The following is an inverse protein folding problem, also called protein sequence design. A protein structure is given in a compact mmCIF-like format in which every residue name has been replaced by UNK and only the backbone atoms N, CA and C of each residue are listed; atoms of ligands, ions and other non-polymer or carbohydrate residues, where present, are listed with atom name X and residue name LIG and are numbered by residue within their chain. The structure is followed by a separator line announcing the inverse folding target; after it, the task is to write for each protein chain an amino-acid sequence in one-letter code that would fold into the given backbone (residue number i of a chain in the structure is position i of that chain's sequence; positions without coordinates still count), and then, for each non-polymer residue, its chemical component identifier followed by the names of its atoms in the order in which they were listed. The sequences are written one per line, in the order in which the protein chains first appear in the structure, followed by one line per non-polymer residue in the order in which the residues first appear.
data_IF_189241510134
#
_entry.id   IF_189241510134
#
_cell.length_a   1.000
_cell.length_b   1.000
_cell.length_c   1.000
_cell.angle_alpha   90.00
_cell.angle_beta   90.00
_cell.angle_gamma   90.00
#
_symmetry.space_group_name_H-M   'P 1'
#
loop_
_entity.id
_entity.type
_entity.pdbx_description
1 polymer ?
#
# COMPACT_ATOMS: atom_id res chain seq x y z
N UNK A 1 5.50 62.82 45.01
CA UNK A 1 5.17 61.33 45.05
C UNK A 1 5.55 61.27 43.91
N UNK A 2 6.70 59.79 43.52
CA UNK A 2 7.44 58.99 42.58
C UNK A 2 6.61 57.61 42.30
N UNK A 3 5.53 57.27 41.04
CA UNK A 3 5.37 56.55 41.07
C UNK A 3 6.16 55.36 41.17
N UNK A 4 5.43 54.12 41.43
CA UNK A 4 5.79 52.87 41.38
C UNK A 4 5.56 52.15 40.26
N UNK A 5 5.57 52.48 39.08
CA UNK A 5 5.69 52.05 37.91
C UNK A 5 6.98 52.71 36.75
N UNK A 6 7.81 53.20 37.57
CA UNK A 6 8.97 53.84 36.28
C UNK A 6 9.60 52.59 36.65
N UNK A 7 9.93 52.21 34.97
CA UNK A 7 11.00 50.74 34.76
C UNK A 7 12.64 51.18 35.11
N UNK A 8 13.26 50.33 36.02
CA UNK A 8 14.37 50.87 36.98
C UNK A 8 15.47 50.86 35.50
N UNK A 9 16.48 51.55 35.36
CA UNK A 9 17.05 52.20 34.00
C UNK A 9 18.52 50.72 33.81
N UNK A 10 18.13 49.83 34.73
CA UNK A 10 19.25 48.66 34.38
C UNK A 10 19.65 47.31 33.73
N UNK A 11 17.78 47.67 33.00
CA UNK A 11 17.87 46.11 32.05
C UNK A 11 18.12 46.13 30.58
N UNK A 12 18.70 47.37 30.32
CA UNK A 12 19.61 47.62 29.10
C UNK A 12 20.81 46.71 28.95
N UNK A 13 21.25 45.75 29.51
CA UNK A 13 22.55 45.19 29.19
C UNK A 13 22.97 45.50 27.73
N UNK A 14 24.53 46.02 27.43
CA UNK A 14 24.26 46.32 25.91
C UNK A 14 24.20 45.11 24.99
N UNK A 15 23.60 45.03 24.27
CA UNK A 15 23.16 43.48 23.70
C UNK A 15 24.33 43.20 22.71
N UNK A 16 25.42 42.17 22.75
CA UNK A 16 26.44 42.06 22.12
C UNK A 16 26.36 42.67 20.82
N UNK A 17 27.07 43.27 19.93
CA UNK A 17 27.04 43.53 18.50
C UNK A 17 27.20 42.17 17.75
N UNK A 18 25.71 41.47 17.14
CA UNK A 18 26.27 40.84 16.93
C UNK A 18 27.06 40.91 15.13
N UNK A 19 27.87 40.25 15.02
CA UNK A 19 28.97 40.20 13.97
C UNK A 19 27.56 39.38 12.60
N UNK A 20 28.07 39.95 11.57
CA UNK A 20 26.84 39.60 10.06
C UNK A 20 27.45 37.98 10.26
N UNK A 21 26.50 36.94 10.19
CA UNK A 21 26.82 35.77 9.48
C UNK A 21 26.87 35.77 8.00
N UNK A 22 27.55 34.62 8.02
CA UNK A 22 28.00 34.26 6.57
C UNK A 22 26.63 33.68 6.41
N UNK A 23 26.45 33.55 5.15
CA UNK A 23 24.90 32.38 4.33
C UNK A 23 25.52 31.18 4.52
N UNK A 24 26.51 30.67 4.86
CA UNK A 24 26.91 29.21 5.51
C UNK A 24 26.73 28.76 7.19
N UNK A 25 27.18 29.68 7.57
CA UNK A 25 26.56 29.57 9.35
C UNK A 25 25.43 29.98 9.34
N UNK A 26 24.11 30.84 8.36
CA UNK A 26 23.24 30.98 8.81
C UNK A 26 22.93 29.55 8.20
N UNK A 27 22.53 28.86 7.10
CA UNK A 27 22.26 27.65 6.85
C UNK A 27 22.33 26.58 8.05
N UNK A 28 23.61 26.80 8.28
CA UNK A 28 24.11 25.65 9.82
C UNK A 28 23.23 25.21 10.64
N UNK A 29 23.12 26.88 11.01
CA UNK A 29 21.96 27.46 12.22
C UNK A 29 20.53 27.02 11.91
N UNK A 30 20.24 26.76 10.88
CA UNK A 30 18.53 27.01 10.20
C UNK A 30 18.49 25.65 10.32
N UNK A 31 19.47 24.36 9.86
CA UNK A 31 19.90 23.28 9.81
C UNK A 31 19.63 22.71 11.38
N UNK A 32 20.66 22.94 11.75
CA UNK A 32 20.57 22.46 13.65
C UNK A 32 19.12 22.58 14.09
N UNK A 33 18.31 23.86 13.65
CA UNK A 33 16.95 24.06 14.16
C UNK A 33 15.67 23.24 13.68
N UNK A 34 16.17 23.10 12.87
CA UNK A 34 15.34 21.91 12.15
C UNK A 34 15.50 20.54 12.47
N UNK A 35 17.12 19.93 12.57
CA UNK A 35 17.08 18.99 13.31
C UNK A 35 16.88 18.55 14.61
N UNK A 36 16.96 19.68 15.81
CA UNK A 36 16.44 19.62 16.85
C UNK A 36 14.97 19.55 17.41
N UNK A 37 14.35 20.65 16.64
CA UNK A 37 13.21 21.35 16.57
C UNK A 37 11.74 20.76 15.86
N UNK A 38 12.58 19.82 14.70
CA UNK A 38 11.77 18.59 13.98
C UNK A 38 11.56 17.15 14.27
N UNK A 39 11.63 16.73 14.96
CA UNK A 39 11.47 14.88 15.39
C UNK A 39 11.28 14.67 14.10
N UNK A 40 11.09 12.78 14.23
CA UNK A 40 10.51 12.21 12.85
C UNK A 40 9.35 12.68 12.94
N UNK A 41 9.00 12.70 10.99
CA UNK A 41 7.80 13.52 10.72
C UNK A 41 6.72 12.00 9.78
N UNK A 42 5.50 12.39 9.73
CA UNK A 42 5.22 11.21 9.20
C UNK A 42 4.22 12.49 7.91
N UNK A 43 4.29 12.49 6.71
CA UNK A 43 3.92 13.08 5.86
C UNK A 43 2.92 12.43 4.22
N UNK A 44 1.72 12.76 4.82
CA UNK A 44 0.87 12.43 3.59
C UNK A 44 1.01 13.50 1.73
N UNK A 45 1.09 12.84 0.95
CA UNK A 45 1.28 13.42 -0.19
C UNK A 45 1.54 12.77 -1.36
N UNK A 46 1.09 13.48 -2.73
CA UNK A 46 1.50 12.37 -4.25
C UNK A 46 2.86 13.19 -4.37
N UNK A 47 3.63 11.72 -5.07
CA UNK A 47 4.50 12.28 -5.67
C UNK A 47 4.51 12.92 -6.91
N UNK A 48 5.77 13.55 -7.25
CA UNK A 48 5.62 14.64 -8.53
C UNK A 48 7.05 14.50 -8.62
N UNK A 49 7.42 15.27 -10.29
CA UNK A 49 8.67 14.82 -10.08
C UNK A 49 9.94 13.78 -9.78
N UNK A 50 9.59 13.08 -9.69
CA UNK A 50 10.28 11.56 -9.60
C UNK A 50 11.55 11.37 -10.43
N UNK A 51 13.18 11.04 -9.89
CA UNK A 51 14.20 10.90 -10.72
C UNK A 51 14.95 10.32 -10.01
N UNK A 52 15.44 9.17 -10.62
CA UNK A 52 16.26 8.25 -9.89
C UNK A 52 17.90 8.56 -10.57
N UNK A 53 18.75 8.73 -9.71
CA UNK A 53 20.06 8.78 -10.10
C UNK A 53 20.81 7.56 -10.14
N UNK A 54 21.75 6.92 -10.75
CA UNK A 54 22.84 6.12 -11.09
C UNK A 54 23.51 5.91 -9.62
N UNK A 55 23.26 7.01 -8.88
CA UNK A 55 24.18 6.72 -7.50
C UNK A 55 23.05 5.94 -6.64
N UNK A 56 21.63 5.50 -7.17
CA UNK A 56 20.79 4.76 -6.48
C UNK A 56 19.45 5.72 -4.99
N UNK A 57 20.27 6.53 -5.50
CA UNK A 57 19.53 8.01 -4.72
C UNK A 57 18.16 8.38 -5.70
N UNK A 58 17.24 8.75 -5.00
CA UNK A 58 15.59 8.99 -5.75
C UNK A 58 15.59 10.41 -5.01
N UNK A 59 15.09 11.18 -5.96
CA UNK A 59 14.42 12.74 -5.62
C UNK A 59 13.07 12.75 -6.17
N UNK A 60 12.66 13.17 -5.53
CA UNK A 60 10.92 13.80 -5.97
C UNK A 60 10.32 15.07 -5.38
N UNK A 61 9.24 15.31 -5.55
CA UNK A 61 8.43 16.26 -4.80
C UNK A 61 7.33 15.58 -3.92
N UNK A 62 6.96 15.95 -2.98
CA UNK A 62 5.90 15.77 -2.49
C UNK A 62 4.88 16.75 -2.24
N UNK A 63 3.30 16.75 -2.59
CA UNK A 63 2.57 17.95 -3.49
C UNK A 63 1.53 17.22 -2.71
N UNK A 64 0.64 18.29 -2.10
CA UNK A 64 -1.06 18.52 -1.90
C UNK A 64 -1.74 19.49 -2.54
N UNK A 65 -2.68 19.68 -1.94
CA UNK A 65 -4.01 20.81 -2.85
C UNK A 65 -3.09 22.47 -2.34
N UNK A 66 -2.27 22.24 -1.38
CA UNK A 66 -1.98 23.41 -0.86
C UNK A 66 -0.41 24.15 -0.93
N UNK A 67 0.30 22.38 -1.40
CA UNK A 67 1.81 23.03 -0.70
C UNK A 67 2.40 22.03 -1.42
N UNK A 68 4.03 22.11 -2.07
CA UNK A 68 4.83 20.76 -2.23
C UNK A 68 6.05 20.79 -1.04
N UNK A 69 6.50 20.29 -1.27
CA UNK A 69 7.78 19.34 -0.60
C UNK A 69 8.94 18.61 -1.37
N UNK A 70 10.10 19.42 -1.27
CA UNK A 70 11.48 18.21 -1.67
C UNK A 70 11.54 17.25 -0.65
N UNK A 71 11.31 15.92 -1.17
CA UNK A 71 11.58 14.59 -0.87
C UNK A 71 13.17 14.09 -1.59
N UNK A 72 13.91 13.65 -0.48
CA UNK A 72 15.41 12.69 -0.92
C UNK A 72 15.19 11.03 -0.05
N UNK A 73 15.15 10.04 -1.35
CA UNK A 73 15.54 8.49 -0.24
C UNK A 73 16.57 8.04 -1.20
N UNK A 74 17.56 8.02 0.13
CA UNK A 74 18.80 7.78 -0.04
C UNK A 74 19.01 5.84 -0.35
N UNK A 75 19.79 5.51 -1.06
CA UNK A 75 19.76 4.15 -1.81
C UNK A 75 20.03 3.21 -0.32
N UNK A 76 20.48 3.76 0.95
CA UNK A 76 20.39 2.45 1.45
C UNK A 76 18.90 2.64 2.27
N UNK A 77 18.10 3.08 2.12
CA UNK A 77 16.69 3.27 2.78
C UNK A 77 15.97 2.58 1.99
N UNK A 78 16.26 2.58 0.59
CA UNK A 78 15.55 2.56 -0.94
C UNK A 78 15.91 1.17 -0.96
N UNK A 79 16.80 0.36 -0.33
CA UNK A 79 16.83 -0.77 -0.53
C UNK A 79 15.94 -2.07 0.76
N UNK A 80 15.63 -1.49 1.68
CA UNK A 80 14.92 -2.05 2.23
C UNK A 80 12.96 -1.92 1.93
N UNK A 81 12.54 -1.03 1.28
CA UNK A 81 11.26 -1.00 0.38
C UNK A 81 10.95 -2.17 -0.09
N UNK A 82 9.42 -2.57 0.30
CA UNK A 82 8.85 -3.13 -0.45
C UNK A 82 8.11 -2.40 -1.83
N UNK A 83 8.03 -1.58 -1.63
CA UNK A 83 6.99 -0.82 -2.40
C UNK A 83 8.19 0.03 -3.50
N UNK A 84 7.60 0.43 -4.73
CA UNK A 84 8.65 0.99 -5.96
C UNK A 84 7.82 2.44 -6.00
N UNK A 85 7.92 3.52 -5.73
CA UNK A 85 7.43 4.78 -5.67
C UNK A 85 7.34 5.38 -7.19
N UNK A 86 5.93 5.64 -7.83
CA UNK A 86 6.47 6.03 -9.17
C UNK A 86 5.64 8.01 -9.34
N UNK A 87 5.90 8.08 -10.27
CA UNK A 87 4.90 9.63 -10.01
C UNK A 87 3.32 9.16 -10.27
N UNK A 88 2.66 10.73 -9.43
CA UNK A 88 1.33 10.32 -9.18
C UNK A 88 0.97 9.64 -7.90
N UNK A 89 1.88 8.74 -7.13
CA UNK A 89 1.26 7.62 -6.68
C UNK A 89 1.25 8.50 -4.79
N UNK A 90 0.18 8.44 -4.31
CA UNK A 90 -0.31 8.50 -2.97
C UNK A 90 0.42 7.92 -2.27
N UNK A 91 1.26 8.68 -0.87
CA UNK A 91 1.63 8.29 -0.04
C UNK A 91 2.09 8.73 1.21
N UNK A 92 2.49 7.29 2.25
CA UNK A 92 2.95 8.54 3.78
C UNK A 92 4.17 8.21 3.92
N UNK A 93 4.94 9.58 3.65
CA UNK A 93 6.29 9.11 4.02
C UNK A 93 6.40 9.36 5.17
N UNK A 94 7.68 8.52 6.01
CA UNK A 94 8.30 8.78 7.16
C UNK A 94 9.50 9.14 7.09
N UNK A 95 10.11 10.22 7.59
CA UNK A 95 11.34 10.42 7.48
C UNK A 95 11.65 11.79 8.74
N UNK A 96 12.87 12.95 8.76
CA UNK A 96 12.86 14.23 8.78
C UNK A 96 13.16 14.61 8.30
N UNK A 97 13.19 15.73 8.96
CA UNK A 97 13.01 17.42 7.49
C UNK A 97 14.65 17.93 7.95
N UNK A 98 15.38 18.62 6.85
CA UNK A 98 16.71 18.83 6.95
C UNK A 98 16.60 19.70 5.84
N UNK A 99 17.42 20.61 5.87
CA UNK A 99 18.12 21.77 4.97
C UNK A 99 18.87 21.19 4.60
N UNK A 100 18.60 21.42 2.93
CA UNK A 100 20.13 21.38 1.73
C UNK A 100 21.05 22.32 2.12
N UNK A 101 21.98 22.16 2.59
CA UNK A 101 22.73 23.81 2.61
C UNK A 101 23.21 24.55 1.47
N UNK A 102 23.85 23.82 0.05
CA UNK A 102 24.04 24.48 -1.00
C UNK A 102 23.21 25.25 -1.42
N UNK A 103 21.79 24.97 -1.26
CA UNK A 103 20.52 25.61 -2.02
C UNK A 103 19.78 26.37 -0.57
N UNK A 104 19.66 26.18 0.50
CA UNK A 104 19.32 26.88 1.39
C UNK A 104 17.69 26.32 1.77
N UNK A 105 17.43 25.72 1.14
CA UNK A 105 16.04 24.70 0.93
C UNK A 105 16.28 23.47 2.12
N UNK A 106 15.22 23.42 2.52
CA UNK A 106 14.59 22.26 3.69
C UNK A 106 13.75 21.22 2.09
N UNK A 107 14.15 20.00 2.72
CA UNK A 107 13.64 18.68 2.02
C UNK A 107 13.13 17.86 3.45
N UNK A 108 12.31 17.11 3.04
CA UNK A 108 12.09 15.74 3.57
C UNK A 108 12.98 14.36 3.06
N UNK A 109 13.95 13.70 4.42
CA UNK A 109 14.70 13.15 4.29
C UNK A 109 13.68 11.58 4.95
N UNK A 110 13.97 10.76 3.17
CA UNK A 110 12.79 9.80 3.36
C UNK A 110 13.61 8.48 4.21
N UNK A 111 13.18 7.94 5.52
CA UNK A 111 13.57 7.03 5.89
C UNK A 111 12.82 5.58 5.55
N UNK A 112 11.56 5.75 5.56
CA UNK A 112 10.61 4.61 5.08
C UNK A 112 9.09 5.49 4.10
N UNK A 113 8.67 4.93 3.28
CA UNK A 113 7.26 5.01 2.74
C UNK A 113 6.21 3.94 2.26
N UNK A 114 5.03 4.19 2.17
CA UNK A 114 4.15 3.34 2.10
C UNK A 114 2.80 3.64 0.97
N UNK A 115 2.18 3.09 0.67
CA UNK A 115 0.99 3.60 -0.08
C UNK A 115 -0.17 4.24 1.08
N UNK A 116 -0.88 5.40 0.56
CA UNK A 116 -1.67 6.03 1.67
C UNK A 116 -2.89 5.28 1.62
N UNK A 117 -3.44 5.13 2.89
CA UNK A 117 -4.29 3.99 3.11
C UNK A 117 -4.44 2.65 3.50
N UNK A 118 -2.86 2.62 3.07
CA UNK A 118 -2.55 0.86 3.34
C UNK A 118 -3.14 0.46 4.74
N UNK A 119 -2.70 1.67 5.48
CA UNK A 119 -3.10 1.15 7.04
C UNK A 119 -4.66 1.15 7.24
N UNK A 120 -5.33 1.71 6.97
CA UNK A 120 -6.65 1.96 7.09
C UNK A 120 -7.18 0.49 6.23
N UNK A 121 -6.46 0.47 5.28
CA UNK A 121 -7.00 -1.25 4.96
C UNK A 121 -6.72 -2.44 5.92
N UNK A 122 -5.91 -2.53 5.82
CA UNK A 122 -5.01 -3.45 7.04
C UNK A 122 -5.99 -3.53 7.79
N UNK A 123 -6.26 -2.45 8.86
CA UNK A 123 -7.31 -2.39 9.87
C UNK A 123 -8.72 -2.95 9.48
N UNK A 124 -9.29 -2.52 8.34
CA UNK A 124 -10.45 -2.82 7.67
C UNK A 124 -10.65 -4.40 7.87
N UNK A 125 -9.73 -4.77 7.32
CA UNK A 125 -9.22 -6.45 7.25
C UNK A 125 -9.54 -7.30 8.03
N UNK A 126 -8.42 -6.84 9.59
CA UNK A 126 -8.89 -7.36 10.80
C UNK A 126 -9.45 -7.19 11.61
N UNK A 127 -10.76 -6.34 11.17
CA UNK A 127 -12.01 -6.04 11.81
C UNK A 127 -12.84 -6.90 10.93
N UNK A 128 -12.83 -7.11 9.61
CA UNK A 128 -13.42 -8.20 8.86
C UNK A 128 -13.20 -9.60 8.93
N UNK A 129 -12.23 -10.09 9.48
CA UNK A 129 -11.43 -11.15 9.60
C UNK A 129 -12.12 -11.67 11.14
N UNK A 130 -12.05 -10.44 12.25
CA UNK A 130 -12.30 -10.86 13.63
C UNK A 130 -14.23 -11.02 13.11
N UNK A 131 -14.75 -10.60 12.33
CA UNK A 131 -16.61 -10.76 12.30
C UNK A 131 -16.69 -11.96 11.36
N UNK A 132 -15.98 -12.01 10.14
CA UNK A 132 -16.17 -13.85 9.67
C UNK A 132 -15.97 -15.19 10.88
N UNK A 133 -14.55 -14.41 11.76
CA UNK A 133 -13.95 -15.52 13.17
C UNK A 133 -15.24 -15.96 13.56
N UNK A 134 -16.17 -14.57 13.97
CA UNK A 134 -16.65 -14.79 15.63
C UNK A 134 -18.28 -15.37 14.78
N UNK A 135 -18.41 -15.37 13.36
CA UNK A 135 -19.62 -16.48 12.95
C UNK A 135 -19.06 -17.46 12.27
N UNK A 136 -18.11 -17.84 12.76
CA UNK A 136 -17.72 -19.26 12.25
C UNK A 136 -17.15 -19.58 10.60
N UNK A 137 -17.04 -18.47 9.97
CA UNK A 137 -16.95 -18.89 8.70
C UNK A 137 -15.20 -19.24 7.97
N UNK A 138 -14.61 -18.41 9.10
CA UNK A 138 -13.30 -19.05 8.66
C UNK A 138 -12.89 -20.33 9.69
N UNK A 139 -13.94 -21.21 10.19
CA UNK A 139 -13.63 -22.79 10.66
C UNK A 139 -12.90 -23.57 10.29
N UNK A 140 -11.74 -24.02 10.42
CA UNK A 140 -11.34 -25.09 9.78
C UNK A 140 -12.09 -26.46 9.33
N UNK A 141 -13.24 -26.62 9.71
CA UNK A 141 -14.02 -28.20 9.68
C UNK A 141 -14.83 -27.25 8.79
N UNK A 142 -14.85 -26.14 7.99
CA UNK A 142 -15.51 -25.70 7.27
C UNK A 142 -15.06 -26.04 5.68
N UNK A 143 -13.69 -26.58 5.67
CA UNK A 143 -12.75 -26.45 4.29
C UNK A 143 -13.49 -27.67 3.89
N UNK A 144 -13.88 -27.60 2.46
CA UNK A 144 -13.93 -28.96 1.83
C UNK A 144 -12.95 -29.94 1.02
N UNK A 145 -12.44 -30.81 1.75
CA UNK A 145 -11.36 -31.82 1.12
C UNK A 145 -11.21 -31.55 -0.71
N UNK A 146 -10.00 -31.55 -1.61
CA UNK A 146 -9.91 -31.43 -2.72
C UNK A 146 -9.90 -32.75 -3.16
N UNK A 147 -10.67 -32.56 -4.25
CA UNK A 147 -11.17 -34.27 -4.96
C UNK A 147 -9.86 -34.48 -5.29
N UNK A 148 -9.75 -35.94 -5.53
CA UNK A 148 -8.38 -36.26 -5.88
C UNK A 148 -7.64 -36.19 -7.44
N UNK A 149 -8.78 -36.21 -8.57
CA UNK A 149 -9.02 -36.22 -9.59
C UNK A 149 -10.23 -35.77 -10.08
N UNK A 150 -10.75 -34.09 -10.12
CA UNK A 150 -11.17 -33.20 -10.77
C UNK A 150 -11.48 -33.59 -11.86
N UNK A 151 -12.85 -33.58 -12.60
CA UNK A 151 -13.01 -33.70 -14.09
C UNK A 151 -13.36 -32.15 -14.57
N UNK A 152 -14.26 -31.47 -13.77
CA UNK A 152 -14.40 -30.16 -14.07
C UNK A 152 -14.16 -28.99 -13.13
N UNK A 153 -13.56 -27.97 -13.90
CA UNK A 153 -13.02 -27.07 -13.29
C UNK A 153 -13.76 -25.66 -13.00
N UNK A 154 -14.49 -25.37 -12.60
CA UNK A 154 -14.71 -23.56 -12.26
C UNK A 154 -13.73 -22.92 -12.47
N UNK A 155 -13.13 -21.89 -12.90
CA UNK A 155 -12.48 -20.30 -13.42
C UNK A 155 -12.99 -19.24 -13.31
N UNK A 156 -12.81 -18.32 -11.96
CA UNK A 156 -13.37 -16.91 -11.90
C UNK A 156 -12.04 -16.51 -11.99
N UNK A 157 -11.95 -15.51 -12.82
CA UNK A 157 -10.71 -14.63 -13.58
C UNK A 157 -11.22 -13.86 -14.76
N UNK A 158 -10.58 -12.36 -14.91
CA UNK A 158 -10.31 -11.88 -16.18
C UNK A 158 -9.78 -12.83 -17.53
N UNK A 159 -10.64 -12.47 -18.08
CA UNK A 159 -10.85 -13.75 -19.90
C UNK A 159 -9.55 -13.01 -20.25
N UNK A 160 -9.20 -12.26 -20.50
CA UNK A 160 -8.02 -11.64 -21.12
C UNK A 160 -6.95 -11.35 -20.09
N UNK A 161 -6.85 -11.90 -18.77
CA UNK A 161 -5.73 -11.75 -17.65
C UNK A 161 -4.29 -13.02 -18.07
N UNK A 162 -3.39 -12.42 -17.70
CA UNK A 162 -2.19 -13.92 -17.70
C UNK A 162 -2.60 -14.90 -16.58
N UNK A 163 -2.94 -14.66 -15.48
CA UNK A 163 -3.75 -15.97 -14.79
C UNK A 163 -4.33 -17.03 -15.60
N UNK A 164 -5.59 -16.37 -16.35
CA UNK A 164 -6.08 -17.40 -17.11
C UNK A 164 -5.32 -18.27 -17.66
N UNK A 165 -4.52 -17.45 -18.53
CA UNK A 165 -3.16 -18.24 -19.29
C UNK A 165 -2.28 -19.38 -18.89
N UNK A 166 -1.73 -19.15 -17.83
CA UNK A 166 -1.02 -19.76 -17.10
C UNK A 166 -1.58 -21.02 -16.70
N UNK A 167 -3.51 -20.55 -15.72
CA UNK A 167 -3.90 -21.80 -15.55
C UNK A 167 -4.07 -22.57 -16.46
N UNK A 168 -4.63 -22.19 -17.91
CA UNK A 168 -5.02 -23.60 -18.87
C UNK A 168 -3.66 -24.07 -19.09
N UNK A 169 -2.49 -23.48 -19.43
CA UNK A 169 -1.06 -24.18 -19.85
C UNK A 169 -0.56 -25.09 -18.50
N UNK A 170 -0.81 -24.60 -17.54
CA UNK A 170 -0.32 -25.65 -16.51
C UNK A 170 -1.19 -26.94 -16.82
N UNK A 171 -2.73 -27.01 -16.25
CA UNK A 171 -3.75 -27.65 -16.68
C UNK A 171 -3.39 -28.86 -17.84
N UNK A 172 -3.19 -28.03 -18.94
CA UNK A 172 -3.27 -29.01 -19.91
C UNK A 172 -1.54 -29.62 -19.80
N UNK A 173 -0.78 -28.93 -19.59
CA UNK A 173 0.68 -29.80 -19.55
C UNK A 173 0.65 -30.93 -18.15
N UNK A 174 -0.54 -30.84 -17.41
CA UNK A 174 -0.70 -31.69 -15.88
C UNK A 174 -1.66 -33.33 -16.53
N UNK A 175 -2.87 -32.43 -17.26
CA UNK A 175 -3.69 -33.10 -16.68
C UNK A 175 -4.95 -32.73 -18.42
N UNK A 176 -4.36 -33.51 -19.39
CA UNK A 176 -5.03 -33.14 -20.77
C UNK A 176 -6.67 -33.77 -20.63
N UNK A 177 -7.87 -32.96 -20.83
CA UNK A 177 -9.12 -34.05 -21.02
C UNK A 177 -9.95 -32.88 -19.79
N UNK A 178 -9.70 -32.10 -18.83
CA UNK A 178 -10.35 -31.12 -18.16
C UNK A 178 -10.83 -30.67 -18.77
N UNK A 179 -12.38 -30.27 -18.16
CA UNK A 179 -13.59 -29.53 -18.67
C UNK A 179 -13.09 -28.60 -17.88
N UNK A 180 -13.23 -27.10 -18.29
CA UNK A 180 -12.78 -25.52 -17.46
C UNK A 180 -14.54 -24.75 -18.05
N UNK A 181 -14.73 -24.81 -16.88
CA UNK A 181 -15.77 -23.53 -17.06
C UNK A 181 -15.44 -22.60 -16.42
N UNK A 182 -14.98 -21.12 -17.32
CA UNK A 182 -14.52 -20.09 -17.15
C UNK A 182 -15.41 -19.16 -16.84
N UNK A 183 -15.84 -18.34 -15.34
CA UNK A 183 -16.95 -17.04 -15.24
C UNK A 183 -16.02 -16.14 -15.33
N UNK A 184 -15.86 -15.29 -16.08
CA UNK A 184 -15.47 -14.29 -16.55
C UNK A 184 -15.83 -13.16 -15.08
N UNK A 185 -14.90 -12.23 -14.56
CA UNK A 185 -15.08 -11.03 -13.80
C UNK A 185 -14.09 -10.35 -14.05
N UNK A 186 -14.18 -9.04 -13.43
CA UNK A 186 -13.27 -8.32 -13.39
C UNK A 186 -12.73 -8.48 -11.97
N UNK A 187 -11.15 -8.68 -12.07
CA UNK A 187 -10.34 -9.26 -10.63
C UNK A 187 -9.44 -7.88 -10.14
N UNK A 188 -10.19 -6.61 -10.47
CA UNK A 188 -9.04 -5.28 -9.89
C UNK A 188 -10.24 -4.04 -10.30
N UNK A 189 -10.14 -3.31 -9.81
CA UNK A 189 -11.06 -1.72 -9.61
C UNK A 189 -12.25 -2.07 -8.68
N UNK A 190 -13.53 -0.60 -8.91
CA UNK A 190 -14.32 -0.58 -8.31
C UNK A 190 -15.73 -1.62 -8.96
N UNK A 191 -16.25 -2.49 -8.31
CA UNK A 191 -17.20 -3.18 -8.30
C UNK A 191 -16.49 -4.62 -8.63
N UNK A 192 -15.40 -4.82 -8.92
CA UNK A 192 -14.34 -5.91 -9.02
C UNK A 192 -15.19 -7.51 -7.78
N UNK A 193 -15.30 -6.69 -6.27
CA UNK A 193 -15.69 -7.48 -5.29
C UNK A 193 -16.98 -8.21 -6.02
N UNK A 194 -18.16 -7.50 -6.40
CA UNK A 194 -18.95 -7.94 -6.35
C UNK A 194 -19.26 -8.74 -7.73
N UNK A 195 -18.57 -8.41 -8.80
CA UNK A 195 -18.32 -9.58 -9.62
C UNK A 195 -17.69 -10.85 -9.47
N UNK A 196 -16.57 -10.65 -8.50
CA UNK A 196 -15.88 -11.41 -8.59
C UNK A 196 -17.12 -12.74 -7.67
N UNK A 197 -17.58 -12.05 -6.50
CA UNK A 197 -18.83 -12.79 -5.88
C UNK A 197 -19.98 -13.23 -6.56
N UNK A 198 -20.23 -12.40 -7.48
CA UNK A 198 -21.46 -13.45 -8.55
C UNK A 198 -21.22 -14.45 -9.76
N UNK A 199 -19.57 -14.50 -9.92
CA UNK A 199 -18.97 -15.50 -10.77
C UNK A 199 -18.87 -16.82 -9.89
N UNK A 200 -18.43 -16.67 -8.68
CA UNK A 200 -18.39 -17.77 -7.87
C UNK A 200 -19.81 -18.49 -7.70
N UNK A 201 -20.80 -17.59 -7.14
CA UNK A 201 -22.62 -18.01 -7.08
C UNK A 201 -22.82 -18.71 -8.23
N UNK A 202 -22.52 -17.83 -9.91
CA UNK A 202 -22.88 -18.27 -11.16
C UNK A 202 -22.54 -20.04 -11.37
N UNK A 203 -20.73 -20.57 -10.74
CA UNK A 203 -20.08 -22.09 -10.94
C UNK A 203 -21.08 -22.65 -9.86
N UNK A 204 -21.04 -22.20 -8.79
CA UNK A 204 -21.93 -23.32 -7.39
C UNK A 204 -23.07 -23.39 -8.15
N UNK A 205 -24.16 -23.01 -9.29
CA UNK A 205 -25.42 -22.94 -9.78
C UNK A 205 -25.13 -24.24 -10.84
N UNK A 206 -23.74 -24.66 -11.31
CA UNK A 206 -23.94 -25.08 -12.39
C UNK A 206 -23.73 -27.22 -11.65
N UNK A 207 -24.20 -27.89 -12.38
CA UNK A 207 -24.03 -29.08 -11.86
C UNK A 207 -22.26 -30.04 -12.07
N UNK A 208 -21.68 -30.62 -11.26
CA UNK A 208 -20.50 -31.20 -11.59
C UNK A 208 -19.24 -30.63 -11.49
N UNK A 209 -19.34 -29.18 -10.73
CA UNK A 209 -17.80 -28.32 -10.85
C UNK A 209 -17.62 -29.29 -9.32
N UNK A 210 -16.50 -29.61 -9.59
CA UNK A 210 -15.31 -30.13 -8.97
C UNK A 210 -14.53 -29.34 -7.93
N UNK A 211 -14.43 -28.19 -8.31
CA UNK A 211 -13.11 -27.16 -7.91
C UNK A 211 -13.69 -26.05 -8.28
N UNK A 212 -13.17 -25.54 -7.93
CA UNK A 212 -13.75 -23.02 -8.38
C UNK A 212 -12.15 -23.03 -7.62
N UNK A 213 -11.36 -22.54 -8.48
CA UNK A 213 -10.22 -21.11 -9.02
C UNK A 213 -10.33 -20.28 -9.29
N UNK A 214 -10.61 -19.45 -7.48
CA UNK A 214 -10.37 -18.02 -8.41
C UNK A 214 -8.97 -17.47 -8.30
N UNK A 215 -8.73 -16.66 -9.26
CA UNK A 215 -7.17 -16.26 -9.97
C UNK A 215 -7.25 -14.69 -10.25
N UNK A 216 -6.52 -14.32 -9.56
CA UNK A 216 -5.78 -13.23 -10.45
C UNK A 216 -4.36 -13.45 -9.78
N UNK A 217 -3.41 -12.52 -11.22
CA UNK A 217 -2.17 -12.69 -11.48
C UNK A 217 -1.65 -11.45 -9.82
N UNK A 218 -0.19 -11.56 -9.92
CA UNK A 218 0.53 -10.42 -9.09
C UNK A 218 -0.05 -8.66 -9.37
N UNK A 219 -0.16 -7.99 -8.57
CA UNK A 219 -0.34 -6.57 -8.65
C UNK A 219 0.26 -5.73 -7.04
N UNK A 220 -0.42 -4.44 -6.92
CA UNK A 220 -0.13 -3.80 -6.02
C UNK A 220 -1.08 -4.36 -4.77
N UNK A 221 -1.14 -4.15 -3.65
CA UNK A 221 -2.06 -4.43 -2.63
C UNK A 221 -3.48 -4.31 -2.64
N UNK A 222 -3.66 -2.63 -2.91
CA UNK A 222 -4.84 -2.16 -3.64
C UNK A 222 -5.45 -2.68 -4.68
N UNK A 223 -4.60 -2.96 -5.52
CA UNK A 223 -5.32 -4.49 -6.51
C UNK A 223 -5.73 -5.21 -6.49
N UNK A 224 -5.21 -6.18 -5.39
CA UNK A 224 -5.97 -7.64 -4.59
C UNK A 224 -6.87 -7.08 -3.92
N UNK A 225 -7.23 -5.66 -3.38
CA UNK A 225 -8.51 -5.67 -2.40
C UNK A 225 -9.65 -6.57 -2.97
N UNK A 226 -9.91 -6.03 -3.57
CA UNK A 226 -11.17 -6.58 -4.27
C UNK A 226 -11.44 -7.96 -3.93
N UNK A 227 -10.64 -9.23 -3.41
CA UNK A 227 -10.62 -10.65 -2.71
C UNK A 227 -10.54 -10.06 -1.29
N UNK A 228 -10.81 -8.93 -0.31
CA UNK A 228 -10.44 -9.12 0.63
C UNK A 228 -12.10 -8.66 1.04
N UNK A 229 -13.11 -8.34 0.14
CA UNK A 229 -14.24 -7.31 0.39
C UNK A 229 -14.82 -8.77 1.01
N UNK A 230 -16.14 -8.41 2.00
CA UNK A 230 -16.82 -9.70 2.72
C UNK A 230 -17.81 -10.03 1.83
N UNK A 231 -18.43 -9.85 0.72
CA UNK A 231 -18.99 -10.40 -0.41
C UNK A 231 -18.69 -11.44 -0.75
N UNK A 232 -17.48 -11.41 -1.26
CA UNK A 232 -16.19 -12.52 -1.83
C UNK A 232 -16.25 -13.56 -1.12
N UNK A 233 -15.54 -13.75 0.48
CA UNK A 233 -15.12 -14.38 1.51
C UNK A 233 -16.83 -14.76 1.50
N UNK A 234 -17.82 -14.33 2.04
CA UNK A 234 -19.47 -15.20 1.96
C UNK A 234 -19.50 -15.91 0.53
N UNK A 235 -19.49 -15.56 -0.03
CA UNK A 235 -19.50 -16.37 -1.61
C UNK A 235 -18.91 -17.56 -1.76
N UNK A 236 -17.51 -17.47 -0.80
CA UNK A 236 -16.30 -18.45 -0.87
C UNK A 236 -16.68 -19.99 0.32
N UNK A 237 -17.60 -19.46 1.44
CA UNK A 237 -17.98 -19.93 2.13
C UNK A 237 -19.04 -20.71 2.34
N UNK A 238 -19.88 -20.33 0.97
CA UNK A 238 -21.53 -20.70 0.74
C UNK A 238 -20.84 -21.37 -0.56
N UNK A 239 -20.05 -21.47 -1.19
CA UNK A 239 -19.57 -22.68 -2.34
C UNK A 239 -20.06 -23.95 -1.99
N UNK A 240 -20.61 -24.98 -2.89
CA UNK A 240 -20.99 -26.24 -2.57
C UNK A 240 -19.29 -27.08 -2.94
N UNK A 241 -18.53 -26.41 -3.89
CA UNK A 241 -17.20 -26.94 -4.46
C UNK A 241 -15.95 -26.33 -3.83
N UNK A 242 -14.87 -27.52 -3.17
CA UNK A 242 -13.96 -26.63 -2.51
C UNK A 242 -13.84 -25.13 -3.77
N UNK A 243 -12.78 -23.98 -3.38
CA UNK A 243 -12.82 -23.00 -3.77
C UNK A 243 -10.73 -23.04 -3.66
N UNK A 244 -9.87 -22.86 -4.20
CA UNK A 244 -9.00 -22.71 -4.27
C UNK A 244 -9.08 -20.79 -4.81
N UNK A 245 -8.14 -20.26 -3.82
CA UNK A 245 -7.50 -18.36 -4.09
C UNK A 245 -6.45 -18.81 -4.48
N UNK A 246 -6.03 -18.65 -5.47
CA UNK A 246 -4.98 -18.51 -6.33
C UNK A 246 -4.88 -16.73 -6.95
N UNK A 247 -4.40 -15.45 -5.69
CA UNK A 247 -4.57 -14.36 -5.54
C UNK A 247 -3.32 -13.98 -5.14
N UNK A 248 -2.39 -13.05 -6.36
CA UNK A 248 -1.25 -12.47 -5.92
C UNK A 248 -0.36 -13.16 -5.65
N UNK A 249 1.09 -13.57 -5.21
CA UNK A 249 2.39 -14.24 -4.95
C UNK A 249 1.96 -14.53 -3.88
N UNK A 250 3.04 -16.07 -3.17
CA UNK A 250 3.06 -16.87 -2.24
C UNK A 250 3.23 -15.73 -0.64
N UNK A 251 3.89 -14.74 -0.60
CA UNK A 251 3.85 -13.48 0.21
C UNK A 251 2.12 -12.81 0.59
N UNK A 252 1.11 -13.04 -0.67
CA UNK A 252 0.10 -12.62 -0.20
C UNK A 252 -0.94 -13.22 0.31
N UNK A 253 -1.33 -12.49 1.76
CA UNK A 253 -2.45 -13.30 2.18
C UNK A 253 -3.66 -12.22 2.04
N UNK A 254 -4.87 -13.19 1.06
CA UNK A 254 -5.82 -11.92 0.95
C UNK A 254 -6.94 -12.98 1.82
#
# INVERSE_FOLDING_TARGET
MRSLFDPRPEDQAPRPARRPLTVSELNAWVRALLDEGIPQVLVEGEISNLRRYPSGHTYFTLKDAGAQVAAVLFRGNALGMRFRPADGGHVVVRGRVSLYEARGAYQVVVEGMEPAGLGALQRALEILKEKLRAEGLLDAGRKRPLPRLPRRIGVVTSPRGAALQDILRVLDRRFAGLDIVLSAARVQGEGAAEEIAAAIRALDRLEGIDVVIVARGGGSTEDLWAFNEESVARAIAASRAPVISAVGHEIDVT
#
